data_IF_906078234708
#
_entry.id   IF_906078234708
#
_cell.length_a   1.000
_cell.length_b   1.000
_cell.length_c   1.000
_cell.angle_alpha   90.00
_cell.angle_beta   90.00
_cell.angle_gamma   90.00
#
_symmetry.space_group_name_H-M   'P 1'
#
loop_
_entity.id
_entity.type
_entity.pdbx_description
1 polymer ?
#
# COMPACT_ATOMS: atom_id res chain seq x y z
N UNK A 1 -5.33 5.32 -10.86
CA UNK A 1 -3.95 4.45 -10.33
C UNK A 1 -3.86 2.75 -9.97
N UNK A 2 -3.08 1.93 -11.14
CA UNK A 2 -3.35 1.00 -10.93
C UNK A 2 -2.64 0.07 -9.39
N UNK A 3 -3.38 -0.67 -8.73
CA UNK A 3 -3.28 -1.18 -7.55
C UNK A 3 -2.40 -1.88 -7.58
N UNK A 4 -0.92 -1.87 -6.80
CA UNK A 4 0.52 -2.93 -7.26
C UNK A 4 1.16 -1.68 -6.37
N UNK A 5 2.70 -1.93 -6.53
CA UNK A 5 3.11 -1.15 -6.34
C UNK A 5 3.17 0.44 -7.32
N UNK A 6 2.27 0.20 -8.31
CA UNK A 6 2.15 1.18 -9.30
C UNK A 6 2.89 1.91 -9.95
N UNK A 7 4.04 1.48 -10.09
CA UNK A 7 5.34 1.78 -10.72
C UNK A 7 5.48 1.14 -11.90
N UNK A 8 5.40 1.78 -12.88
CA UNK A 8 5.34 1.18 -14.18
C UNK A 8 6.78 0.57 -14.99
N UNK A 9 7.35 -0.22 -15.69
CA UNK A 9 8.37 -0.86 -16.16
C UNK A 9 9.11 0.61 -16.18
N UNK A 10 10.84 0.80 -16.03
CA UNK A 10 11.13 1.84 -16.76
C UNK A 10 11.60 2.02 -18.26
N UNK A 11 11.48 0.62 -18.92
CA UNK A 11 11.29 0.63 -20.18
C UNK A 11 10.18 0.66 -21.10
N UNK A 12 9.23 -0.01 -20.59
CA UNK A 12 7.57 0.76 -20.87
C UNK A 12 7.50 2.16 -20.31
N UNK A 13 7.97 3.02 -19.55
CA UNK A 13 8.02 4.05 -19.33
C UNK A 13 8.41 5.10 -20.48
N UNK A 14 9.91 4.70 -20.70
CA UNK A 14 11.04 5.58 -21.62
C UNK A 14 10.36 5.35 -22.82
N UNK A 15 10.20 3.77 -23.98
CA UNK A 15 9.30 3.46 -24.84
C UNK A 15 8.03 4.85 -24.85
N UNK A 16 7.11 4.40 -23.86
CA UNK A 16 6.06 5.14 -23.97
C UNK A 16 6.38 7.06 -24.09
N UNK A 17 7.46 7.39 -23.31
CA UNK A 17 7.85 9.01 -23.35
C UNK A 17 8.34 8.73 -24.92
N UNK A 18 9.00 8.15 -25.80
CA UNK A 18 9.88 7.79 -26.64
C UNK A 18 8.78 8.34 -27.54
N UNK A 19 7.91 7.59 -27.54
CA UNK A 19 6.91 7.66 -28.95
C UNK A 19 6.10 8.88 -28.83
N UNK A 20 5.73 9.74 -27.21
CA UNK A 20 4.78 10.43 -27.28
C UNK A 20 5.34 12.09 -26.96
N UNK A 21 6.34 11.89 -26.97
CA UNK A 21 7.38 13.19 -27.06
C UNK A 21 7.77 13.84 -28.06
N UNK A 22 7.57 15.15 -28.45
CA UNK A 22 7.84 15.78 -29.50
C UNK A 22 9.33 16.39 -29.56
N UNK A 23 9.58 16.52 -28.07
CA UNK A 23 11.27 16.52 -27.87
C UNK A 23 11.72 15.39 -26.21
N UNK A 24 12.13 14.49 -25.83
CA UNK A 24 12.47 13.80 -24.88
C UNK A 24 13.45 14.46 -24.39
N UNK A 25 14.00 14.68 -22.91
CA UNK A 25 14.96 14.91 -22.30
C UNK A 25 15.13 14.20 -21.24
N UNK A 26 15.98 12.77 -21.26
CA UNK A 26 15.63 11.45 -20.22
C UNK A 26 16.91 11.35 -19.54
N UNK A 27 16.73 11.29 -17.76
CA UNK A 27 18.08 11.43 -17.28
C UNK A 27 17.41 10.88 -15.37
N UNK A 28 18.04 10.95 -15.25
CA UNK A 28 18.11 10.38 -13.41
C UNK A 28 18.51 12.29 -12.58
N UNK A 29 17.50 13.13 -12.73
CA UNK A 29 18.04 14.11 -12.36
C UNK A 29 17.37 14.18 -10.48
N UNK A 30 16.70 13.00 -10.13
CA UNK A 30 17.18 12.98 -8.74
C UNK A 30 18.68 13.10 -8.11
N UNK A 31 19.00 12.26 -8.63
CA UNK A 31 20.54 11.49 -8.73
C UNK A 31 21.69 12.82 -8.23
N UNK A 32 20.97 13.76 -10.10
CA UNK A 32 22.02 14.80 -10.37
C UNK A 32 22.09 15.57 -9.71
N UNK A 33 20.74 16.10 -8.95
CA UNK A 33 20.33 16.87 -8.22
C UNK A 33 21.16 16.73 -6.32
N UNK A 34 21.62 15.41 -6.19
CA UNK A 34 21.92 14.68 -5.16
C UNK A 34 23.25 14.88 -5.06
N UNK A 35 23.76 14.52 -6.35
CA UNK A 35 25.46 14.37 -6.70
C UNK A 35 25.71 16.20 -6.37
N UNK A 36 24.84 16.73 -6.92
CA UNK A 36 25.37 18.41 -6.72
C UNK A 36 25.23 19.28 -5.38
N UNK A 37 24.32 18.43 -4.11
CA UNK A 37 23.97 18.73 -3.03
C UNK A 37 22.86 19.29 -2.72
N UNK A 38 22.02 19.36 -3.97
CA UNK A 38 20.76 20.00 -4.32
C UNK A 38 19.61 19.24 -3.89
N UNK A 39 18.09 19.86 -4.54
CA UNK A 39 16.86 19.49 -4.50
C UNK A 39 16.61 18.91 -6.16
N UNK A 40 15.41 17.99 -6.38
CA UNK A 40 15.14 17.68 -7.92
C UNK A 40 14.58 19.12 -8.62
N UNK A 41 13.65 19.88 -7.83
CA UNK A 41 13.76 21.13 -8.12
C UNK A 41 14.35 21.82 -9.37
N UNK A 42 15.84 22.03 -9.03
CA UNK A 42 16.87 22.51 -9.69
C UNK A 42 17.41 21.68 -10.82
N UNK A 43 17.45 20.62 -10.77
CA UNK A 43 18.12 20.29 -11.74
C UNK A 43 16.57 20.20 -12.65
N UNK A 44 14.87 19.64 -12.60
CA UNK A 44 14.52 19.83 -13.25
C UNK A 44 14.49 21.47 -14.43
N UNK A 45 14.72 22.85 -13.41
CA UNK A 45 14.54 23.73 -14.00
C UNK A 45 15.46 24.08 -14.63
N UNK A 46 16.69 23.38 -14.36
CA UNK A 46 18.16 23.10 -15.43
C UNK A 46 17.81 22.51 -16.61
N UNK A 47 16.87 21.40 -16.29
CA UNK A 47 16.80 20.67 -17.79
C UNK A 47 15.69 21.60 -18.43
N UNK A 48 15.14 21.98 -17.82
CA UNK A 48 13.71 22.97 -18.68
C UNK A 48 14.77 24.01 -19.48
N UNK A 49 15.46 24.42 -18.75
CA UNK A 49 16.65 25.47 -19.36
C UNK A 49 17.03 24.96 -20.45
N UNK A 50 17.69 23.93 -20.34
CA UNK A 50 18.54 23.67 -21.13
C UNK A 50 17.88 22.74 -22.62
N UNK A 51 16.74 22.81 -22.93
CA UNK A 51 15.73 22.19 -23.60
C UNK A 51 15.37 23.22 -24.66
N UNK A 52 15.87 24.16 -24.28
CA UNK A 52 15.65 25.84 -24.78
C UNK A 52 14.12 25.95 -25.40
N UNK A 53 12.90 24.81 -24.60
CA UNK A 53 11.20 25.05 -25.21
C UNK A 53 10.99 26.55 -24.36
N UNK A 54 11.46 27.43 -23.76
CA UNK A 54 10.88 28.61 -23.52
C UNK A 54 12.23 29.87 -24.22
N UNK A 55 11.25 30.98 -24.06
CA UNK A 55 12.46 31.79 -24.96
C UNK A 55 13.15 32.94 -23.68
N UNK A 56 13.61 32.58 -22.81
CA UNK A 56 14.50 33.11 -21.62
C UNK A 56 16.08 32.53 -21.76
N UNK A 57 16.55 33.50 -21.80
CA UNK A 57 18.39 33.41 -21.74
C UNK A 57 19.21 32.76 -20.43
N UNK A 58 19.66 31.83 -20.34
CA UNK A 58 20.04 31.02 -19.38
C UNK A 58 19.88 32.07 -18.03
N UNK A 59 20.63 32.82 -18.04
CA UNK A 59 21.20 34.21 -17.36
C UNK A 59 19.65 34.43 -16.51
N UNK A 60 18.39 34.50 -17.61
CA UNK A 60 17.20 34.75 -16.49
C UNK A 60 16.62 33.70 -15.01
N UNK A 61 17.13 32.79 -15.80
CA UNK A 61 16.38 31.34 -14.76
C UNK A 61 17.65 31.26 -13.51
N UNK A 62 19.12 31.06 -14.13
CA UNK A 62 19.63 31.41 -12.61
C UNK A 62 19.76 32.90 -12.14
N UNK A 63 19.11 33.60 -12.34
CA UNK A 63 18.77 34.70 -11.89
C UNK A 63 17.54 34.67 -10.63
N UNK A 64 16.28 33.82 -11.42
CA UNK A 64 15.44 33.56 -10.29
C UNK A 64 15.62 32.25 -9.33
N UNK A 65 16.27 31.92 -9.59
CA UNK A 65 16.71 30.88 -8.30
C UNK A 65 17.99 31.77 -7.22
N UNK A 66 18.80 32.56 -7.79
CA UNK A 66 19.64 33.78 -6.74
C UNK A 66 18.31 34.73 -6.14
N UNK A 67 17.17 35.23 -6.71
CA UNK A 67 16.26 35.25 -6.08
C UNK A 67 15.48 34.57 -4.75
N UNK A 68 15.24 33.59 -5.24
CA UNK A 68 14.62 32.65 -4.38
C UNK A 68 15.52 32.73 -2.68
N UNK A 69 16.49 33.02 -2.58
CA UNK A 69 17.57 33.21 -1.55
C UNK A 69 17.61 31.92 -0.72
N UNK A 70 17.46 30.90 -1.22
CA UNK A 70 17.78 29.39 -0.47
C UNK A 70 18.42 28.52 -1.27
N UNK A 71 19.49 28.10 -0.73
CA UNK A 71 20.34 27.22 -1.31
C UNK A 71 20.95 27.57 -2.48
N UNK A 72 21.20 29.23 -2.88
CA UNK A 72 21.19 29.15 -3.85
C UNK A 72 22.78 28.68 -5.03
N UNK A 73 23.84 28.34 -4.65
CA UNK A 73 24.96 27.37 -4.47
C UNK A 73 24.89 26.54 -5.13
N UNK A 74 24.00 25.53 -4.43
CA UNK A 74 23.90 23.70 -4.80
C UNK A 74 22.70 24.18 -5.60
N UNK A 75 21.68 25.04 -5.68
CA UNK A 75 20.70 24.99 -6.78
C UNK A 75 21.25 25.19 -8.11
N UNK A 76 22.44 26.53 -8.21
CA UNK A 76 23.05 26.91 -9.66
C UNK A 76 23.92 25.75 -9.85
N UNK A 77 24.50 25.23 -8.83
CA UNK A 77 25.35 23.78 -9.70
C UNK A 77 23.71 22.72 -10.02
N UNK A 78 23.57 22.46 -9.53
CA UNK A 78 22.39 21.22 -10.07
C UNK A 78 21.47 21.78 -11.59
N UNK A 79 21.34 23.22 -11.12
CA UNK A 79 20.84 23.69 -12.50
C UNK A 79 21.69 23.58 -13.72
N UNK A 80 22.80 24.18 -13.44
CA UNK A 80 24.22 23.75 -14.39
C UNK A 80 24.38 22.93 -15.07
N UNK A 81 24.41 21.75 -14.20
CA UNK A 81 24.89 20.20 -14.95
C UNK A 81 23.61 19.99 -15.72
N UNK A 82 22.64 19.88 -15.14
CA UNK A 82 21.07 19.73 -15.52
C UNK A 82 21.04 20.32 -16.94
N UNK A 83 20.88 21.49 -17.15
CA UNK A 83 21.43 22.20 -18.07
C UNK A 83 21.89 21.89 -19.47
N UNK A 84 23.41 21.25 -18.90
CA UNK A 84 24.73 20.50 -19.93
C UNK A 84 23.83 19.84 -20.36
N UNK A 85 23.48 18.31 -19.75
CA UNK A 85 23.14 17.12 -19.40
C UNK A 85 21.76 17.18 -20.80
N UNK A 86 20.52 18.14 -20.97
CA UNK A 86 19.40 18.32 -21.31
C UNK A 86 20.26 18.70 -22.69
N UNK A 87 21.21 19.75 -22.88
CA UNK A 87 21.71 20.29 -23.95
C UNK A 87 22.47 18.81 -25.24
N UNK A 88 23.29 18.19 -24.17
CA UNK A 88 23.97 16.99 -24.43
C UNK A 88 23.45 15.92 -25.61
N UNK A 89 22.10 15.84 -25.79
CA UNK A 89 21.21 14.74 -26.01
C UNK A 89 21.51 13.31 -25.96
N UNK A 90 22.37 13.30 -23.91
CA UNK A 90 23.08 11.69 -23.93
C UNK A 90 22.03 10.73 -23.52
N UNK A 91 21.34 9.71 -23.98
CA UNK A 91 21.16 8.33 -23.88
C UNK A 91 21.52 7.79 -22.50
N UNK A 92 21.34 8.56 -21.79
CA UNK A 92 22.01 7.24 -20.41
C UNK A 92 20.60 6.79 -19.91
N UNK A 93 20.97 5.25 -20.33
CA UNK A 93 20.26 4.16 -19.36
C UNK A 93 19.94 4.45 -17.79
N UNK A 94 18.55 4.73 -17.68
CA UNK A 94 18.61 4.55 -16.09
C UNK A 94 19.20 3.65 -15.52
N UNK A 95 20.30 3.51 -14.24
CA UNK A 95 21.29 2.81 -13.91
C UNK A 95 19.40 1.98 -12.61
N UNK A 96 19.27 0.54 -13.05
CA UNK A 96 18.58 -0.10 -12.15
C UNK A 96 18.87 0.29 -10.57
N UNK A 97 17.82 1.27 -9.91
CA UNK A 97 18.20 1.42 -8.39
C UNK A 97 18.09 0.14 -7.68
N UNK A 98 19.40 -0.03 -7.27
CA UNK A 98 19.79 -1.31 -6.58
C UNK A 98 18.89 -1.20 -5.35
N UNK A 99 17.91 -2.40 -5.17
CA UNK A 99 16.77 -2.80 -4.50
C UNK A 99 18.32 -2.74 -3.37
N UNK A 100 17.86 -2.12 -2.20
CA UNK A 100 18.75 -1.54 -0.97
C UNK A 100 18.59 -3.08 -0.24
N UNK A 101 19.72 -3.97 -0.15
CA UNK A 101 19.94 -5.25 0.47
C UNK A 101 18.69 -5.16 1.74
N UNK A 102 17.91 -5.99 1.82
CA UNK A 102 17.07 -5.79 3.13
C UNK A 102 17.84 -6.53 4.01
N UNK A 103 17.98 -5.07 4.83
CA UNK A 103 18.88 -5.03 5.89
C UNK A 103 18.86 -6.54 7.14
N UNK A 104 19.91 -6.81 7.53
CA UNK A 104 19.56 -7.79 8.03
C UNK A 104 18.66 -8.09 9.50
N UNK A 105 17.88 -8.99 9.51
CA UNK A 105 16.62 -8.56 11.08
C UNK A 105 17.46 -8.65 12.11
N UNK A 106 17.32 -7.59 12.99
CA UNK A 106 17.41 -7.24 14.23
C UNK A 106 17.20 -8.20 14.77
N UNK A 107 18.01 -8.94 15.79
CA UNK A 107 17.11 -9.88 16.89
C UNK A 107 16.39 -9.20 17.76
N UNK A 108 14.81 -9.84 17.98
CA UNK A 108 13.94 -9.17 18.58
C UNK A 108 14.39 -8.67 20.30
N UNK A 109 13.97 -7.47 20.83
CA UNK A 109 14.72 -6.92 21.80
C UNK A 109 13.24 -7.11 22.81
N UNK A 110 13.52 -7.35 24.21
CA UNK A 110 12.15 -6.81 25.31
C UNK A 110 12.47 -7.94 26.24
N UNK A 111 11.10 -7.50 26.96
CA UNK A 111 11.29 -8.32 28.28
C UNK A 111 11.50 -9.88 28.00
N UNK A 112 12.36 -10.53 28.63
CA UNK A 112 12.63 -12.59 28.26
C UNK A 112 11.93 -12.96 28.01
N UNK A 113 10.35 -13.23 29.16
CA UNK A 113 9.19 -13.71 28.34
C UNK A 113 8.84 -13.50 27.02
N UNK A 114 8.75 -12.34 26.58
CA UNK A 114 8.05 -12.21 25.42
C UNK A 114 8.83 -12.61 24.12
N UNK A 115 10.54 -12.42 24.79
CA UNK A 115 11.43 -12.49 23.37
C UNK A 115 11.64 -14.30 23.44
N UNK A 116 11.32 -14.76 24.52
CA UNK A 116 10.72 -16.83 24.42
C UNK A 116 9.92 -16.48 23.48
N UNK A 117 8.63 -15.94 23.99
CA UNK A 117 7.66 -16.72 23.44
C UNK A 117 7.28 -15.81 21.46
N UNK A 118 8.16 -14.93 21.00
CA UNK A 118 8.66 -14.26 19.79
C UNK A 118 9.28 -15.47 18.98
N UNK A 119 10.42 -16.07 19.99
CA UNK A 119 11.51 -17.24 19.44
C UNK A 119 10.53 -18.61 19.02
N UNK A 120 9.53 -18.80 20.15
CA UNK A 120 8.52 -20.24 19.80
C UNK A 120 7.65 -19.79 18.54
N UNK A 121 7.29 -18.84 18.47
CA UNK A 121 6.14 -18.35 17.32
C UNK A 121 7.01 -18.28 15.52
N UNK A 122 8.17 -17.77 16.02
CA UNK A 122 8.97 -17.67 14.63
C UNK A 122 9.72 -18.91 14.69
N UNK A 123 10.05 -19.93 14.95
CA UNK A 123 10.06 -21.34 14.90
C UNK A 123 8.58 -21.99 14.27
N UNK A 124 7.55 -21.95 14.48
CA UNK A 124 6.66 -22.44 14.05
C UNK A 124 6.16 -21.65 12.60
N UNK A 125 6.86 -20.50 12.36
CA UNK A 125 6.37 -19.92 11.26
C UNK A 125 7.50 -20.43 10.16
N UNK A 126 9.14 -20.77 10.68
CA UNK A 126 10.20 -21.47 10.04
C UNK A 126 9.77 -22.61 9.58
N UNK A 127 9.05 -23.60 10.74
CA UNK A 127 8.86 -24.57 10.10
C UNK A 127 7.75 -24.87 9.00
N UNK A 128 6.56 -23.95 8.41
CA UNK A 128 5.89 -23.94 7.31
C UNK A 128 6.52 -23.73 6.06
N UNK A 129 5.74 -24.29 4.94
CA UNK A 129 6.09 -23.57 3.62
C UNK A 129 5.93 -22.48 3.34
N UNK A 130 7.14 -22.27 2.45
CA UNK A 130 6.97 -20.72 2.10
C UNK A 130 7.47 -19.54 3.74
N UNK A 131 8.37 -20.76 4.99
CA UNK A 131 8.86 -19.84 5.91
C UNK A 131 9.47 -18.41 6.03
N UNK A 132 9.93 -17.74 4.96
CA UNK A 132 10.42 -16.55 4.51
C UNK A 132 9.09 -15.70 4.28
N UNK A 133 7.86 -15.82 4.17
CA UNK A 133 6.80 -14.94 3.81
C UNK A 133 6.14 -15.24 5.18
N UNK A 134 6.51 -16.35 5.89
CA UNK A 134 5.37 -16.73 6.91
C UNK A 134 5.81 -15.82 7.85
N UNK A 135 7.12 -15.81 8.38
CA UNK A 135 8.41 -15.21 9.39
C UNK A 135 8.20 -13.33 9.00
N UNK A 136 8.03 -12.91 7.81
CA UNK A 136 7.16 -11.49 7.58
C UNK A 136 6.08 -11.36 7.87
N UNK A 137 5.11 -12.31 7.56
CA UNK A 137 3.68 -11.94 8.19
C UNK A 137 3.72 -12.11 9.62
N UNK A 138 4.21 -12.81 10.43
CA UNK A 138 4.24 -12.43 11.54
C UNK A 138 4.82 -11.54 12.77
N UNK A 139 6.35 -11.17 11.71
CA UNK A 139 6.96 -9.53 12.10
C UNK A 139 5.78 -8.51 12.31
N UNK A 140 5.07 -8.85 10.84
CA UNK A 140 4.24 -7.42 10.70
C UNK A 140 2.91 -7.64 11.76
N UNK A 141 2.16 -9.14 12.05
CA UNK A 141 1.13 -8.63 12.99
C UNK A 141 1.28 -8.96 13.86
N UNK A 142 3.11 -9.29 14.71
CA UNK A 142 3.02 -8.61 16.00
C UNK A 142 3.31 -7.23 16.43
N UNK A 143 3.98 -6.82 14.96
CA UNK A 143 4.12 -5.05 14.77
C UNK A 143 3.34 -4.56 15.21
N UNK A 144 1.89 -5.04 14.59
CA UNK A 144 0.67 -4.51 14.21
C UNK A 144 0.00 -4.05 15.52
N UNK A 145 -0.01 -5.34 16.15
CA UNK A 145 -0.70 -5.92 17.78
C UNK A 145 -0.04 -5.79 19.06
N UNK A 146 -0.09 -7.43 18.89
CA UNK A 146 1.02 -8.30 20.19
C UNK A 146 0.82 -9.87 19.39
N UNK A 147 1.56 -10.73 20.40
CA UNK A 147 2.39 -12.13 20.05
C UNK A 147 0.94 -12.77 20.10
N UNK A 148 -0.01 -12.35 20.68
CA UNK A 148 -1.33 -13.94 20.75
C UNK A 148 -1.97 -13.01 19.55
N UNK A 149 -2.33 -11.87 19.06
CA UNK A 149 -2.48 -11.50 17.32
C UNK A 149 -1.94 -12.21 16.65
N UNK A 150 -0.40 -12.33 16.94
CA UNK A 150 0.78 -13.47 15.82
C UNK A 150 0.30 -14.94 15.88
N UNK A 151 0.05 -15.09 16.99
CA UNK A 151 -0.77 -16.73 17.02
C UNK A 151 -1.95 -17.28 16.56
N UNK A 152 -2.63 -16.07 16.43
CA UNK A 152 -3.98 -16.04 15.78
C UNK A 152 -3.32 -16.31 14.20
N UNK A 153 -2.64 -15.71 13.52
CA UNK A 153 -2.08 -15.55 12.39
C UNK A 153 -1.71 -16.58 11.65
N UNK A 154 -0.69 -17.42 12.81
CA UNK A 154 -0.20 -18.75 12.63
C UNK A 154 -1.01 -20.16 12.31
N UNK A 155 -2.44 -19.90 13.32
CA UNK A 155 -3.25 -20.29 13.40
C UNK A 155 -4.27 -20.47 11.94
N UNK A 156 -4.27 -19.19 11.29
CA UNK A 156 -4.91 -18.91 10.26
C UNK A 156 -4.10 -19.83 8.98
N UNK A 157 -2.78 -18.96 8.93
CA UNK A 157 -1.69 -19.85 7.88
C UNK A 157 -1.79 -21.54 7.79
N UNK A 158 -1.49 -22.15 9.44
CA UNK A 158 -1.48 -23.59 9.65
C UNK A 158 -2.58 -24.12 9.05
N UNK A 159 -3.47 -23.86 9.03
CA UNK A 159 -4.84 -24.58 8.32
C UNK A 159 -4.81 -24.54 6.41
N UNK A 160 -4.46 -23.66 5.62
CA UNK A 160 -3.57 -23.56 4.44
C UNK A 160 -2.64 -24.46 4.24
N UNK A 161 -1.01 -23.99 5.04
CA UNK A 161 0.39 -24.98 5.47
C UNK A 161 -0.25 -26.33 5.08
N UNK A 162 -1.23 -26.84 5.58
CA UNK A 162 -1.55 -28.13 5.97
C UNK A 162 -2.11 -28.85 4.50
N UNK A 163 -2.87 -27.84 3.38
CA UNK A 163 -3.46 -28.54 2.39
C UNK A 163 -2.51 -27.77 1.26
N UNK A 164 -1.51 -27.85 1.32
CA UNK A 164 -0.33 -27.14 0.31
C UNK A 164 0.35 -28.25 -0.48
N UNK A 165 -0.11 -28.16 -1.92
CA UNK A 165 0.28 -29.36 -2.95
C UNK A 165 2.31 -29.64 -2.50
N UNK A 166 2.43 -28.96 -1.55
CA UNK A 166 4.33 -29.19 -1.30
C UNK A 166 4.83 -28.24 -2.32
N UNK A 167 4.18 -27.84 -3.44
CA UNK A 167 5.01 -26.61 -4.16
C UNK A 167 4.84 -25.30 -3.24
N UNK A 168 4.32 -25.06 -2.33
CA UNK A 168 4.53 -23.91 -1.10
C UNK A 168 3.71 -22.98 -1.61
N UNK A 169 3.12 -22.62 -2.52
CA UNK A 169 2.15 -21.67 -3.32
C UNK A 169 1.50 -21.17 -2.74
N UNK A 170 0.69 -22.37 -1.88
CA UNK A 170 -0.58 -21.97 -1.52
C UNK A 170 -0.04 -21.05 0.02
N UNK A 171 0.69 -21.82 0.75
CA UNK A 171 1.22 -21.32 1.90
C UNK A 171 2.07 -19.64 2.00
N UNK A 172 2.73 -19.66 1.24
CA UNK A 172 2.95 -18.27 0.43
C UNK A 172 2.38 -17.40 0.37
N UNK A 173 1.21 -17.48 -0.42
CA UNK A 173 0.11 -16.46 -0.54
C UNK A 173 -0.76 -16.56 0.32
N UNK A 174 -0.86 -17.44 1.16
CA UNK A 174 -2.15 -17.13 2.03
C UNK A 174 -1.39 -16.49 3.43
N UNK A 175 0.41 -16.83 3.65
CA UNK A 175 1.33 -16.05 4.62
C UNK A 175 1.06 -14.39 4.03
N UNK A 176 1.14 -14.16 3.05
CA UNK A 176 1.00 -12.82 2.31
C UNK A 176 -0.04 -11.80 2.63
N UNK A 177 -1.05 -12.78 1.92
CA UNK A 177 -2.24 -11.72 2.15
C UNK A 177 -3.54 -12.23 3.37
N UNK A 178 -2.83 -13.11 4.26
CA UNK A 178 -3.73 -13.37 5.45
C UNK A 178 -2.77 -12.03 6.51
N UNK A 179 -1.81 -12.23 6.48
CA UNK A 179 -0.84 -11.02 7.35
C UNK A 179 -1.16 -9.51 6.71
N UNK A 180 -1.86 -8.97 5.38
CA UNK A 180 -2.33 -8.14 4.73
C UNK A 180 -3.40 -7.93 5.36
N UNK A 181 -4.64 -8.70 5.35
CA UNK A 181 -5.71 -8.80 6.20
C UNK A 181 -5.93 -8.67 7.44
N UNK A 182 -4.86 -8.73 7.91
CA UNK A 182 -5.02 -8.93 9.71
C UNK A 182 -4.52 -7.38 10.20
N UNK A 183 -3.28 -6.86 9.18
CA UNK A 183 -3.09 -5.31 9.29
C UNK A 183 -3.42 -4.53 8.53
N UNK A 184 -5.30 -4.25 9.00
CA UNK A 184 -5.69 -3.43 8.01
C UNK A 184 -5.34 -2.07 8.44
N UNK A 185 -5.37 -0.95 7.76
CA UNK A 185 -4.99 0.55 8.43
C UNK A 185 -6.23 1.18 8.99
N UNK A 186 -6.01 1.66 9.99
CA UNK A 186 -6.67 2.40 11.02
C UNK A 186 -6.13 3.53 11.03
N UNK A 187 -7.00 4.85 11.83
CA UNK A 187 -6.67 5.93 12.44
C UNK A 187 -5.59 5.65 13.86
N UNK A 188 -5.59 4.50 14.61
CA UNK A 188 -4.42 4.03 15.31
C UNK A 188 -3.19 3.90 15.10
N UNK A 189 -3.48 2.77 13.92
CA UNK A 189 -1.89 2.57 12.99
C UNK A 189 -1.15 3.71 12.27
N UNK A 190 -2.30 4.32 11.93
CA UNK A 190 -1.76 6.00 10.64
C UNK A 190 -1.05 6.76 11.90
N UNK A 191 -1.45 6.94 13.31
CA UNK A 191 -1.17 7.55 14.44
C UNK A 191 0.01 7.00 14.92
N UNK A 192 -0.09 6.34 14.95
CA UNK A 192 1.56 5.21 15.40
C UNK A 192 2.61 5.52 14.50
N UNK A 193 2.54 5.31 13.57
CA UNK A 193 3.68 5.32 12.30
C UNK A 193 4.04 6.74 12.01
N UNK A 194 3.06 7.47 12.35
CA UNK A 194 3.81 8.87 11.90
C UNK A 194 4.03 9.66 13.35
N UNK A 195 3.91 8.85 14.56
CA UNK A 195 4.65 9.10 16.16
C UNK A 195 6.23 8.39 16.31
N UNK A 196 6.12 7.02 15.19
CA UNK A 196 7.61 6.71 15.92
C UNK A 196 8.50 7.59 15.34
N UNK A 197 9.64 7.02 16.32
CA UNK A 197 11.25 7.45 16.35
C UNK A 197 11.89 7.35 14.78
N UNK A 198 12.02 6.57 14.33
CA UNK A 198 12.68 5.37 13.45
C UNK A 198 11.69 6.85 12.26
N UNK A 199 10.73 7.04 12.15
CA UNK A 199 10.16 7.87 11.00
C UNK A 199 11.08 8.66 11.34
N UNK A 200 11.28 9.91 12.37
CA UNK A 200 11.59 10.67 12.70
C UNK A 200 13.35 11.17 12.05
N UNK A 201 14.11 9.72 12.38
CA UNK A 201 15.34 9.81 12.02
C UNK A 201 15.67 9.30 10.28
N UNK A 202 14.63 8.67 9.89
CA UNK A 202 14.73 8.87 8.58
C UNK A 202 14.24 9.88 7.80
N UNK A 203 13.28 10.65 8.61
CA UNK A 203 12.96 12.27 7.93
C UNK A 203 14.09 13.17 8.18
N UNK A 204 14.76 12.84 8.73
CA UNK A 204 15.71 13.87 9.17
C UNK A 204 17.53 13.66 8.30
N UNK A 205 17.12 12.07 8.10
CA UNK A 205 18.32 11.43 6.92
C UNK A 205 17.78 12.58 5.25
N UNK A 206 16.89 11.72 5.08
CA UNK A 206 16.04 12.33 3.60
C UNK A 206 16.43 13.61 3.54
N UNK A 207 15.85 14.58 4.84
CA UNK A 207 16.09 16.04 4.42
C UNK A 207 17.56 16.17 4.81
N UNK A 208 18.28 15.91 4.98
CA UNK A 208 19.46 16.35 4.88
C UNK A 208 19.98 17.45 6.09
N UNK A 209 18.76 17.13 7.38
CA UNK A 209 19.14 18.04 8.19
C UNK A 209 19.83 18.51 9.24
N UNK A 210 21.05 17.77 9.31
CA UNK A 210 22.35 17.44 10.35
C UNK A 210 21.62 17.84 11.97
N UNK A 211 21.95 18.57 12.22
CA UNK A 211 21.44 19.81 13.67
C UNK A 211 20.52 20.48 13.32
N UNK A 212 19.98 20.64 12.38
CA UNK A 212 19.09 21.82 12.29
C UNK A 212 17.36 20.77 12.76
N UNK A 213 16.81 21.95 12.99
CA UNK A 213 15.34 21.39 13.61
C UNK A 213 14.32 21.19 12.48
N UNK A 214 13.82 19.65 12.16
CA UNK A 214 13.26 19.54 10.96
C UNK A 214 11.28 19.81 11.38
N UNK A 215 10.79 20.38 10.35
CA UNK A 215 9.33 20.93 11.12
C UNK A 215 8.81 19.88 10.40
N UNK A 216 7.75 19.19 10.92
CA UNK A 216 6.80 18.31 10.41
C UNK A 216 5.29 18.60 10.56
N UNK A 217 4.42 18.86 9.47
CA UNK A 217 3.53 19.02 8.98
C UNK A 217 1.84 17.51 8.63
N UNK A 218 1.35 16.92 9.31
CA UNK A 218 0.76 16.04 8.67
C UNK A 218 -0.22 16.70 8.19
N UNK A 219 -0.81 15.71 7.33
CA UNK A 219 -2.28 15.93 6.34
C UNK A 219 -3.02 14.79 6.76
N UNK A 220 -4.35 15.04 7.30
CA UNK A 220 -5.43 14.18 7.93
C UNK A 220 -6.65 14.46 7.09
N UNK A 221 -7.05 13.38 6.23
CA UNK A 221 -8.65 13.54 6.26
C UNK A 221 -9.23 12.65 6.43
N UNK A 222 -9.89 12.59 8.00
CA UNK A 222 -10.54 11.72 9.01
C UNK A 222 -11.99 11.72 8.10
N UNK A 223 -13.06 10.48 7.87
CA UNK A 223 -13.66 10.77 7.87
C UNK A 223 -14.68 10.26 9.22
N UNK A 224 -15.92 10.75 9.12
CA UNK A 224 -17.05 10.20 10.43
C UNK A 224 -16.82 8.97 10.70
N UNK A 225 -17.35 8.03 9.56
CA UNK A 225 -17.09 6.72 9.41
C UNK A 225 -16.02 6.07 10.24
N UNK A 226 -14.50 6.80 10.02
CA UNK A 226 -13.20 6.06 10.49
C UNK A 226 -13.30 6.35 12.04
N UNK A 227 -13.81 7.53 12.37
CA UNK A 227 -13.98 7.76 13.74
C UNK A 227 -15.07 6.95 14.60
N UNK A 228 -16.07 6.60 14.07
CA UNK A 228 -17.29 5.63 14.57
C UNK A 228 -16.49 4.59 14.77
N UNK A 229 -15.70 4.02 13.52
CA UNK A 229 -15.09 3.06 13.29
C UNK A 229 -14.04 2.70 14.19
N UNK A 230 -13.26 3.50 15.15
CA UNK A 230 -12.56 3.67 16.42
C UNK A 230 -13.57 2.99 17.93
N UNK A 231 -14.64 3.39 17.95
CA UNK A 231 -15.40 3.68 18.98
C UNK A 231 -15.45 1.78 19.23
N UNK A 232 -15.84 1.65 20.59
CA UNK A 232 -16.24 0.18 20.50
C UNK A 232 -17.49 -0.52 19.73
N UNK A 233 -17.55 -1.85 19.52
CA UNK A 233 -18.37 -2.58 18.21
C UNK A 233 -19.72 -2.16 18.84
N UNK A 234 -20.14 -2.09 19.85
CA UNK A 234 -21.78 -2.09 20.42
C UNK A 234 -21.71 -0.85 19.87
N UNK A 235 -20.85 0.25 20.31
CA UNK A 235 -21.54 2.13 20.15
C UNK A 235 -21.16 2.85 18.95
N UNK A 236 -20.44 2.01 17.72
CA UNK A 236 -20.09 2.04 16.83
C UNK A 236 -21.19 1.33 15.68
N UNK A 237 -21.59 0.70 16.20
CA UNK A 237 -22.86 -0.51 15.45
C UNK A 237 -24.44 0.76 15.52
N UNK A 238 -24.21 1.18 17.29
CA UNK A 238 -25.48 1.92 17.46
C UNK A 238 -25.70 3.12 16.39
N UNK A 239 -24.32 3.82 16.38
CA UNK A 239 -24.46 4.91 15.24
C UNK A 239 -24.61 4.90 14.18
N UNK A 240 -24.04 3.92 13.82
CA UNK A 240 -24.03 3.01 11.96
C UNK A 240 -25.44 3.07 11.84
N UNK A 241 -26.62 2.23 12.80
CA UNK A 241 -27.56 2.36 12.76
C UNK A 241 -28.73 3.43 12.55
N UNK A 242 -27.81 3.97 12.61
CA UNK A 242 -28.52 5.66 12.88
C UNK A 242 -28.09 6.92 12.10
N UNK A 243 -28.75 6.69 10.60
CA UNK A 243 -28.06 7.79 9.36
C UNK A 243 -28.24 8.93 9.66
N UNK A 244 -29.12 9.78 10.30
CA UNK A 244 -29.05 10.82 10.62
C UNK A 244 -27.90 11.14 11.66
N UNK A 245 -27.31 10.58 12.93
CA UNK A 245 -26.48 10.83 13.55
C UNK A 245 -24.93 10.40 13.07
N UNK A 246 -24.98 9.13 12.41
CA UNK A 246 -23.70 9.19 11.43
C UNK A 246 -23.19 10.48 10.75
N UNK A 247 -24.17 10.81 9.47
CA UNK A 247 -24.03 11.94 8.95
C UNK A 247 -23.24 13.59 9.49
N UNK A 248 -24.27 13.49 10.50
CA UNK A 248 -24.12 14.48 11.38
C UNK A 248 -22.65 14.65 12.16
N UNK A 249 -22.23 13.44 12.44
CA UNK A 249 -21.03 13.30 13.00
C UNK A 249 -20.04 13.81 11.53
N UNK A 250 -20.16 12.67 10.57
CA UNK A 250 -19.49 12.68 9.55
C UNK A 250 -18.99 14.29 8.68
N UNK A 251 -20.51 15.04 8.91
CA UNK A 251 -20.19 16.93 8.53
C UNK A 251 -19.63 17.42 9.42
N UNK A 252 -19.48 17.24 10.18
CA UNK A 252 -18.21 18.34 11.74
C UNK A 252 -16.84 17.36 11.49
N UNK A 253 -16.65 16.04 11.24
CA UNK A 253 -15.48 15.79 11.39
C UNK A 253 -14.74 15.36 10.28
N UNK A 254 -15.19 15.08 8.76
CA UNK A 254 -14.77 15.10 7.53
C UNK A 254 -14.21 16.62 7.18
N UNK A 255 -13.12 17.02 7.64
CA UNK A 255 -12.63 18.15 7.24
C UNK A 255 -11.44 18.09 7.28
N UNK A 256 -10.14 18.28 6.12
CA UNK A 256 -8.82 18.23 6.01
C UNK A 256 -7.96 19.17 7.45
N UNK A 257 -7.35 18.03 7.91
CA UNK A 257 -6.80 18.93 8.94
C UNK A 257 -4.96 18.85 9.02
N UNK A 258 -4.34 19.86 9.31
CA UNK A 258 -3.10 19.84 9.42
C UNK A 258 -2.42 20.32 10.88
N UNK A 259 -2.02 18.80 11.31
CA UNK A 259 -1.46 18.25 12.58
C UNK A 259 0.35 18.93 12.61
N UNK A 260 1.07 19.43 13.17
CA UNK A 260 2.00 19.72 13.33
C UNK A 260 2.72 19.02 13.97
N UNK A 261 3.23 18.01 14.02
CA UNK A 261 3.83 16.65 15.11
C UNK A 261 4.78 17.57 15.63
N UNK A 262 5.55 18.09 15.12
CA UNK A 262 6.60 18.80 15.76
C UNK A 262 6.80 19.57 17.04
N UNK A 263 5.33 19.73 17.28
CA UNK A 263 4.46 20.59 18.05
C UNK A 263 4.38 19.77 19.26
N UNK A 264 4.40 19.42 20.71
CA UNK A 264 3.72 18.96 21.41
C UNK A 264 2.62 18.49 21.56
N UNK A 265 1.45 19.41 21.36
CA UNK A 265 0.08 19.04 21.09
C UNK A 265 0.01 18.37 20.29
N UNK A 266 0.53 18.50 18.35
CA UNK A 266 0.22 17.53 17.59
C UNK A 266 0.64 16.16 17.77
N UNK A 267 1.69 16.29 18.81
CA UNK A 267 2.41 14.86 19.02
C UNK A 267 1.56 14.37 20.13
N UNK A 268 1.03 14.63 21.16
CA UNK A 268 1.24 13.90 22.50
C UNK A 268 -0.97 14.10 21.60
N UNK A 269 -1.36 14.46 20.20
CA UNK A 269 -2.91 13.98 20.23
C UNK A 269 -2.60 12.66 19.73
N UNK A 270 -1.51 12.86 18.46
CA UNK A 270 -1.45 11.46 17.88
C UNK A 270 -1.00 9.86 18.56
N UNK A 271 -0.44 10.83 19.80
CA UNK A 271 0.69 9.52 20.28
C UNK A 271 -0.45 8.92 21.63
N UNK A 272 -1.80 9.42 21.98
CA UNK A 272 -2.31 9.14 23.14
C UNK A 272 -3.37 8.33 22.08
N UNK A 273 -3.59 8.55 20.38
CA UNK A 273 -4.85 8.26 19.93
C UNK A 273 -3.78 6.33 19.49
N UNK A 274 -2.50 6.80 19.25
CA UNK A 274 -1.81 5.19 18.96
C UNK A 274 -1.92 4.23 20.06
N UNK A 275 -1.74 4.95 21.59
CA UNK A 275 -1.79 4.55 22.04
C UNK A 275 -3.00 3.42 22.50
N UNK A 276 -4.52 3.75 22.30
CA UNK A 276 -5.51 3.44 21.87
C UNK A 276 -4.80 1.68 20.91
N UNK A 277 -3.92 1.65 20.73
CA UNK A 277 -3.38 -0.30 20.31
C UNK A 277 -4.43 -1.31 21.22
N UNK A 278 -4.15 -0.92 22.56
CA UNK A 278 -4.54 -1.86 23.27
C UNK A 278 -6.25 -2.55 23.30
N UNK A 279 -6.73 -1.25 22.67
CA UNK A 279 -8.58 -1.52 22.68
C UNK A 279 -9.02 -2.13 21.37
N UNK A 280 -8.01 -1.85 20.29
CA UNK A 280 -8.09 -1.75 18.86
C UNK A 280 -9.27 -3.20 18.63
N UNK A 281 -8.81 -4.49 19.39
CA UNK A 281 -9.55 -5.31 18.94
C UNK A 281 -11.50 -4.97 19.54
N UNK A 282 -11.14 -4.06 20.67
CA UNK A 282 -12.86 -4.19 20.83
C UNK A 282 -13.50 -3.27 19.91
N UNK A 283 -12.72 -2.40 18.65
CA UNK A 283 -13.50 -1.65 18.30
C UNK A 283 -14.20 -2.00 17.14
N UNK A 284 -15.44 -1.31 16.44
CA UNK A 284 -15.99 -1.45 15.42
C UNK A 284 -15.52 -2.17 14.08
N UNK A 285 -14.40 -1.70 14.12
CA UNK A 285 -13.48 -1.87 12.66
C UNK A 285 -12.91 -2.97 12.55
N UNK A 286 -12.78 -3.25 13.76
CA UNK A 286 -11.63 -4.87 14.12
C UNK A 286 -13.01 -5.91 13.96
N UNK A 287 -14.16 -5.59 14.43
CA UNK A 287 -15.45 -6.39 14.45
C UNK A 287 -15.31 -6.78 12.78
N UNK A 288 -15.53 -5.22 12.25
CA UNK A 288 -16.10 -5.60 10.55
C UNK A 288 -14.83 -6.45 9.71
N UNK A 289 -13.77 -5.97 10.04
CA UNK A 289 -12.21 -6.75 9.37
C UNK A 289 -12.21 -8.26 9.76
N UNK A 290 -12.52 -8.36 11.03
CA UNK A 290 -12.61 -9.33 11.24
C UNK A 290 -13.61 -10.90 10.61
N UNK A 291 -14.70 -9.99 10.69
CA UNK A 291 -16.11 -10.67 9.65
C UNK A 291 -15.59 -11.01 8.24
N UNK A 292 -15.03 -10.36 7.35
CA UNK A 292 -14.75 -10.06 6.34
C UNK A 292 -13.49 -10.94 6.30
N UNK A 293 -12.36 -11.08 6.75
CA UNK A 293 -11.17 -12.20 7.36
C UNK A 293 -11.98 -13.43 6.96
N UNK A 294 -12.93 -13.85 7.96
CA UNK A 294 -13.49 -15.11 8.24
C UNK A 294 -13.98 -15.41 7.28
N UNK A 295 -14.70 -14.53 6.69
CA UNK A 295 -15.95 -14.98 5.43
C UNK A 295 -14.92 -15.71 4.31
N UNK A 296 -13.73 -14.58 3.85
CA UNK A 296 -13.01 -14.95 2.75
C UNK A 296 -12.07 -15.94 3.22
N UNK A 297 -11.76 -16.19 4.10
CA UNK A 297 -10.95 -17.37 4.69
C UNK A 297 -11.51 -19.13 4.23
N UNK A 298 -12.92 -18.59 5.07
CA UNK A 298 -13.60 -19.75 4.67
C UNK A 298 -13.90 -20.15 3.35
N UNK A 299 -14.24 -19.08 2.10
CA UNK A 299 -14.49 -19.35 0.98
C UNK A 299 -13.17 -19.97 0.41
N UNK A 300 -12.38 -19.60 0.43
CA UNK A 300 -11.15 -20.25 0.26
C UNK A 300 -10.66 -21.97 0.78
N UNK A 301 -11.01 -22.24 2.04
CA UNK A 301 -11.13 -23.12 2.69
C UNK A 301 -12.32 -24.23 1.90
N UNK A 302 -13.28 -23.87 1.56
CA UNK A 302 -14.48 -24.33 0.65
C UNK A 302 -13.85 -24.73 -0.70
N UNK A 303 -13.24 -24.11 -1.26
CA UNK A 303 -12.75 -23.84 -2.76
C UNK A 303 -11.71 -25.13 -3.09
N UNK A 304 -11.01 -24.96 -1.64
CA UNK A 304 -9.61 -25.84 -1.82
C UNK A 304 -9.42 -27.51 -2.60
N UNK A 305 -10.32 -28.30 -1.59
CA UNK A 305 -10.67 -30.00 -2.00
C UNK A 305 -11.51 -29.42 -3.48
N UNK A 306 -11.53 -28.96 -4.33
CA UNK A 306 -12.51 -29.22 -5.68
C UNK A 306 -10.95 -28.15 -6.75
N UNK A 307 -10.60 -27.32 -5.87
CA UNK A 307 -9.55 -26.32 -7.07
C UNK A 307 -9.13 -26.00 -6.40
N UNK A 308 -8.03 -26.19 -5.99
CA UNK A 308 -6.51 -25.57 -5.65
C UNK A 308 -6.04 -24.62 -6.41
N UNK A 309 -5.71 -24.29 -7.66
CA UNK A 309 -5.61 -22.81 -7.92
C UNK A 309 -6.70 -21.71 -8.25
N UNK A 310 -7.85 -21.92 -8.02
CA UNK A 310 -9.01 -20.94 -8.00
C UNK A 310 -8.97 -20.80 -6.88
N UNK A 311 -9.08 -21.60 -5.02
CA UNK A 311 -8.09 -21.09 -4.57
C UNK A 311 -7.39 -20.15 -4.25
N UNK A 312 -6.33 -20.39 -4.47
CA UNK A 312 -5.02 -19.37 -4.38
C UNK A 312 -5.39 -18.03 -4.91
N UNK A 313 -5.63 -17.99 -6.11
CA UNK A 313 -6.09 -16.69 -7.01
C UNK A 313 -7.38 -15.83 -6.03
N UNK A 314 -8.50 -16.81 -5.09
CA UNK A 314 -8.95 -16.05 -4.39
C UNK A 314 -8.44 -15.38 -3.19
N UNK A 315 -7.24 -15.81 -2.94
CA UNK A 315 -6.09 -15.75 -1.52
C UNK A 315 -5.37 -14.22 -2.62
N UNK A 316 -4.90 -14.36 -3.71
CA UNK A 316 -4.49 -13.27 -3.98
C UNK A 316 -5.35 -12.05 -4.89
N UNK A 317 -6.51 -12.02 -4.41
CA UNK A 317 -7.87 -11.17 -4.73
C UNK A 317 -7.38 -10.10 -4.06
N UNK A 318 -6.96 -10.36 -2.63
CA UNK A 318 -6.94 -9.29 -1.58
C UNK A 318 -5.64 -8.13 -1.63
N UNK A 319 -5.11 -8.31 -2.55
CA UNK A 319 -4.42 -7.44 -3.17
C UNK A 319 -5.03 -6.31 -3.84
N UNK A 320 -6.27 -6.06 -4.10
CA UNK A 320 -7.05 -4.92 -4.20
C UNK A 320 -7.44 -4.34 -3.18
N UNK A 321 -7.89 -4.74 -2.13
CA UNK A 321 -7.92 -4.07 -1.15
C UNK A 321 -6.57 -3.39 -0.10
N UNK A 322 -6.82 -1.88 -0.73
CA UNK A 322 -5.72 -1.52 0.29
C UNK A 322 -5.96 -0.05 0.56
N UNK A 323 -5.21 1.04 1.54
CA UNK A 323 -5.53 2.08 2.23
C UNK A 323 -6.50 2.14 3.47
N UNK A 324 -6.82 3.63 3.56
CA UNK A 324 -8.27 3.64 4.52
C UNK A 324 -9.06 4.26 3.43
N UNK A 325 -9.93 4.94 4.23
CA UNK A 325 -11.51 6.21 3.46
C UNK A 325 -11.76 5.19 2.09
N UNK A 326 -11.87 6.23 1.06
CA UNK A 326 -12.38 5.59 0.23
C UNK A 326 -11.50 4.83 -0.78
N UNK A 327 -10.42 4.34 -0.53
CA UNK A 327 -9.10 4.00 -1.67
C UNK A 327 -9.87 2.80 -0.82
N UNK A 328 -9.50 2.06 0.37
CA UNK A 328 -10.40 1.19 0.76
C UNK A 328 -11.77 1.03 0.36
N UNK A 329 -12.77 1.72 0.49
CA UNK A 329 -13.55 1.55 -0.31
C UNK A 329 -14.03 1.44 -1.73
N UNK A 330 -13.42 1.48 -2.28
CA UNK A 330 -12.71 1.39 -3.68
C UNK A 330 -12.84 -0.18 -4.00
N UNK A 331 -11.26 -0.15 -3.18
CA UNK A 331 -10.64 -1.47 -3.22
C UNK A 331 -11.29 -2.52 -2.60
N UNK A 332 -12.25 -2.67 -1.65
CA UNK A 332 -13.15 -3.89 -1.12
C UNK A 332 -14.60 -3.77 -1.93
N UNK A 333 -15.33 -2.57 -2.53
CA UNK A 333 -16.24 -3.10 -3.90
C UNK A 333 -16.02 -3.42 -4.81
N UNK A 334 -14.54 -3.51 -5.10
CA UNK A 334 -14.00 -4.40 -6.71
C UNK A 334 -13.92 -5.77 -6.04
N UNK A 335 -13.54 -6.36 -4.84
CA UNK A 335 -12.90 -7.06 -4.19
C UNK A 335 -14.12 -7.87 -4.60
N UNK A 336 -15.49 -7.44 -3.54
CA UNK A 336 -16.78 -8.14 -3.31
C UNK A 336 -17.44 -8.30 -5.00
N UNK A 337 -17.37 -7.75 -5.51
CA UNK A 337 -17.89 -7.78 -7.43
C UNK A 337 -17.13 -9.10 -7.62
N UNK A 338 -15.65 -9.53 -7.28
CA UNK A 338 -15.34 -10.58 -8.11
C UNK A 338 -15.57 -11.73 -7.27
N UNK A 339 -15.77 -11.88 -6.03
CA UNK A 339 -16.59 -12.58 -5.21
C UNK A 339 -17.72 -12.99 -5.27
N UNK A 340 -18.57 -12.34 -6.23
CA UNK A 340 -20.00 -12.43 -6.12
C UNK A 340 -20.00 -12.77 -7.52
N UNK A 341 -19.11 -12.74 -8.39
CA UNK A 341 -18.64 -13.68 -10.07
C UNK A 341 -18.43 -15.03 -9.73
N UNK A 342 -17.65 -15.13 -8.40
CA UNK A 342 -17.16 -16.21 -8.55
C UNK A 342 -18.14 -17.53 -8.79
N UNK A 343 -19.13 -17.84 -8.37
CA UNK A 343 -20.24 -18.63 -8.36
C UNK A 343 -20.09 -19.36 -9.72
N UNK A 344 -20.35 -18.20 -10.14
CA UNK A 344 -20.69 -18.62 -12.12
C UNK A 344 -19.63 -19.11 -12.52
N UNK A 345 -17.92 -19.11 -12.21
CA UNK A 345 -17.04 -19.44 -12.64
C UNK A 345 -16.61 -20.94 -11.83
N UNK A 346 -17.09 -21.01 -10.55
CA UNK A 346 -17.00 -22.21 -10.18
C UNK A 346 -17.21 -23.91 -10.96
N UNK A 347 -17.92 -24.10 -11.67
CA UNK A 347 -18.18 -25.01 -12.28
C UNK A 347 -16.88 -25.16 -13.01
N UNK A 348 -16.29 -24.28 -13.67
CA UNK A 348 -15.18 -24.35 -15.06
C UNK A 348 -13.86 -25.07 -15.12
N UNK A 349 -13.68 -25.41 -15.47
CA UNK A 349 -12.19 -25.95 -15.75
C UNK A 349 -10.88 -24.69 -15.38
N UNK A 350 -11.05 -23.25 -15.99
CA UNK A 350 -10.37 -22.52 -16.21
C UNK A 350 -10.73 -21.69 -15.28
N UNK A 351 -11.31 -21.43 -14.40
CA UNK A 351 -11.94 -20.48 -13.61
C UNK A 351 -10.80 -19.46 -12.52
N UNK A 352 -9.44 -20.50 -12.42
CA UNK A 352 -8.70 -19.15 -11.65
C UNK A 352 -8.09 -18.48 -12.74
N UNK A 353 -8.26 -18.95 -14.56
CA UNK A 353 -7.31 -18.17 -15.62
C UNK A 353 -8.58 -16.90 -15.63
N UNK A 354 -9.43 -17.08 -15.52
CA UNK A 354 -10.70 -16.14 -15.36
C UNK A 354 -10.49 -15.21 -13.87
N UNK A 355 -10.70 -15.63 -12.87
CA UNK A 355 -10.33 -14.94 -11.55
C UNK A 355 -9.41 -14.12 -11.73
N UNK A 356 -7.84 -14.53 -12.32
CA UNK A 356 -6.45 -13.71 -12.33
C UNK A 356 -6.75 -12.84 -13.68
N UNK A 357 -8.02 -12.79 -14.44
CA UNK A 357 -7.77 -11.84 -15.31
C UNK A 357 -8.85 -10.60 -14.95
N UNK A 358 -10.05 -11.27 -13.79
CA UNK A 358 -11.01 -10.10 -13.28
C UNK A 358 -10.22 -9.29 -12.55
N UNK A 359 -9.53 -10.20 -11.79
CA UNK A 359 -8.11 -9.25 -10.55
C UNK A 359 -7.34 -8.04 -11.46
N UNK A 360 -6.67 -8.66 -12.30
CA UNK A 360 -5.83 -7.83 -13.33
C UNK A 360 -6.90 -6.78 -13.76
N UNK A 361 -8.11 -6.85 -14.34
CA UNK A 361 -9.01 -5.68 -14.65
C UNK A 361 -8.96 -5.06 -13.26
N UNK A 362 -9.53 -5.07 -12.75
CA UNK A 362 -9.52 -4.71 -11.45
C UNK A 362 -8.22 -4.29 -10.83
N UNK A 363 -7.15 -4.26 -10.97
CA UNK A 363 -5.81 -4.29 -10.45
C UNK A 363 -5.36 -2.55 -12.06
N UNK A 364 -6.30 -2.57 -12.87
CA UNK A 364 -5.65 -1.48 -13.86
C UNK A 364 -6.94 -0.37 -14.09
N UNK A 365 -7.64 -0.86 -13.72
CA UNK A 365 -8.81 -0.11 -13.84
C UNK A 365 -8.90 0.70 -12.80
N UNK A 366 -8.79 2.35 -13.27
CA UNK A 366 -8.92 3.58 -11.92
C UNK A 366 -10.48 3.80 -12.18
N UNK A 367 -11.22 3.66 -13.06
CA UNK A 367 -12.83 4.21 -13.33
C UNK A 367 -13.64 3.20 -13.11
N UNK A 368 -13.39 1.90 -12.80
CA UNK A 368 -14.59 0.25 -12.86
C UNK A 368 -14.83 0.03 -14.14
N UNK A 369 -14.92 0.58 -15.04
CA UNK A 369 -14.93 0.07 -16.37
C UNK A 369 -14.32 -1.36 -17.26
N UNK A 370 -12.99 -1.32 -17.15
CA UNK A 370 -12.44 -2.80 -17.45
C UNK A 370 -12.73 -3.94 -16.53
N UNK A 371 -13.26 -3.90 -15.25
CA UNK A 371 -13.74 -5.11 -14.43
C UNK A 371 -15.37 -5.11 -14.67
N UNK A 372 -16.03 -4.22 -15.16
CA UNK A 372 -17.50 -4.11 -15.53
C UNK A 372 -17.47 -5.04 -16.69
N UNK A 373 -16.87 -4.73 -17.71
CA UNK A 373 -16.84 -5.31 -19.12
C UNK A 373 -16.08 -7.10 -19.21
N UNK A 374 -15.28 -7.17 -18.58
CA UNK A 374 -14.42 -8.64 -17.38
C UNK A 374 -15.77 -9.26 -17.08
N UNK A 375 -16.48 -8.98 -16.41
CA UNK A 375 -17.57 -9.38 -15.45
C UNK A 375 -18.65 -9.52 -16.55
N UNK A 376 -18.91 -9.08 -17.42
CA UNK A 376 -19.69 -9.05 -18.73
C UNK A 376 -19.49 -10.00 -19.41
N UNK A 377 -18.59 -10.12 -19.56
CA UNK A 377 -18.11 -11.33 -20.56
C UNK A 377 -18.04 -12.85 -20.20
N UNK A 378 -17.93 -12.88 -18.65
CA UNK A 378 -18.22 -13.95 -18.05
C UNK A 378 -19.49 -14.35 -18.04
N UNK A 379 -20.38 -13.25 -17.55
CA UNK A 379 -22.00 -13.31 -17.72
C UNK A 379 -22.82 -13.62 -19.02
N UNK A 380 -21.65 -13.22 -20.33
CA UNK A 380 -22.45 -13.82 -21.38
C UNK A 380 -22.30 -15.34 -22.23
N UNK A 381 -20.65 -15.72 -21.37
CA UNK A 381 -20.74 -17.38 -21.90
C UNK A 381 -21.22 -18.20 -20.77
N UNK A 382 -21.61 -17.40 -19.32
CA UNK A 382 -22.23 -18.05 -18.07
C UNK A 382 -24.19 -18.60 -18.39
N UNK A 383 -24.36 -17.83 -19.16
CA UNK A 383 -26.00 -17.79 -19.59
C UNK A 383 -26.24 -18.70 -20.86
N UNK A 384 -25.18 -18.97 -21.75
CA UNK A 384 -25.50 -20.10 -22.45
C UNK A 384 -25.52 -21.37 -22.41
N UNK A 385 -25.22 -21.88 -20.89
CA UNK A 385 -25.63 -23.18 -20.70
C UNK A 385 -26.94 -23.65 -20.78
N UNK A 386 -27.92 -24.17 -21.76
CA UNK A 386 -28.88 -24.76 -21.80
C UNK A 386 -29.58 -25.66 -21.23
N UNK A 387 -30.55 -25.51 -20.60
CA UNK A 387 -31.52 -25.84 -19.55
C UNK A 387 -31.89 -27.37 -20.11
N UNK A 388 -31.41 -28.53 -19.29
CA UNK A 388 -31.54 -29.75 -19.95
C UNK A 388 -33.30 -29.91 -19.51
N UNK A 389 -33.81 -30.06 -20.24
CA UNK A 389 -35.51 -30.55 -19.51
C UNK A 389 -35.36 -31.68 -18.78
N UNK A 390 -36.12 -31.38 -17.57
CA UNK A 390 -36.39 -32.36 -16.67
C UNK A 390 -37.11 -33.81 -17.11
N UNK A 391 -37.21 -34.75 -17.46
CA UNK A 391 -37.75 -36.02 -17.50
C UNK A 391 -39.41 -35.95 -17.42
#
# INVERSE_FOLDING_TARGET
MAPGDGIASSDEVRAAAEIAADHLILFDMDRLAVENGSVISSALFGALAGSGALPFPRAAFEEAIRASGKGVEASLRAFGAAYARAQAKSDETAPSRPVAPITQTQPAQGPARQVQHWQELAAQAEALPGADMALRGLRRVVAFQDLAYGREYLSHLTAFARQDSGDGRLAEAAAKHIANAMCYDDIIRVADLKTRKSRFDRIQTEMKAEEKPVLLTEFFHPRGEEIISLLPARLGAWIESRPKLAAWIDRRLNKGRRIRTHRLRGFVLLYLIAGLRRTRRYSLRHKIEQAHLQNWLSLCQQTLPQKYDLAIEILLCRRLIKGYSDTHSRGLSKFSRIMETLPLLAHRDDAAEWVARLRTAALQDAEGKDLEGAIETVISFSSTVPATPPP
#
